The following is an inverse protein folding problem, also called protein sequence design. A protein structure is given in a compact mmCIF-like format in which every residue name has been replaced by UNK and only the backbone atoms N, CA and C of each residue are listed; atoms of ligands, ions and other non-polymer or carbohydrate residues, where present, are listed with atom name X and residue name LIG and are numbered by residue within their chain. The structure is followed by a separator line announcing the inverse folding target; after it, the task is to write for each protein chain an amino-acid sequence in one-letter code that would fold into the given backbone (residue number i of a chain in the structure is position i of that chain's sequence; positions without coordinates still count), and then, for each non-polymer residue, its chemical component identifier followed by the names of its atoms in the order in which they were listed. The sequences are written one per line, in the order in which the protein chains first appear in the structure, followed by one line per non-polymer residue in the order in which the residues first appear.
data_IF_204970467429
#
_entry.id   IF_204970467429
#
_cell.length_a   1.000
_cell.length_b   1.000
_cell.length_c   1.000
_cell.angle_alpha   90.00
_cell.angle_beta   90.00
_cell.angle_gamma   90.00
#
_symmetry.space_group_name_H-M   'P 1'
#
loop_
_entity.id
_entity.type
_entity.pdbx_description
1 polymer ?
#
# COMPACT_ATOMS: atom_id res chain seq x y z
N UNK A 1 3.23 13.29 -6.32
CA UNK A 1 3.72 12.84 -5.60
C UNK A 1 2.46 12.09 -4.36
N UNK A 2 2.34 10.58 -4.49
CA UNK A 2 1.82 10.07 -3.40
C UNK A 2 2.34 9.63 -2.27
N UNK A 3 1.39 9.44 -1.04
CA UNK A 3 1.83 8.82 0.00
C UNK A 3 0.53 7.63 0.50
N UNK A 4 1.46 6.41 0.93
CA UNK A 4 0.75 5.30 1.03
C UNK A 4 1.13 4.96 2.04
N UNK A 5 0.63 4.99 3.63
CA UNK A 5 0.86 4.32 4.55
C UNK A 5 0.11 2.90 4.80
N UNK A 6 0.70 1.80 4.95
CA UNK A 6 0.23 0.52 5.48
C UNK A 6 0.30 0.49 7.38
N UNK A 7 -1.01 -0.02 7.52
CA UNK A 7 -1.01 -0.34 8.85
C UNK A 7 -0.76 -1.53 9.28
N UNK A 8 -0.61 -2.46 8.31
CA UNK A 8 -0.62 -4.11 8.69
C UNK A 8 1.09 -4.29 8.68
N UNK A 9 2.09 -3.19 7.69
CA UNK A 9 2.83 -3.14 7.92
C UNK A 9 4.01 -2.21 8.33
N UNK A 10 3.33 -3.05 9.95
CA UNK A 10 4.53 -1.65 10.83
C UNK A 10 4.26 -0.11 10.49
N UNK A 11 2.95 0.25 10.12
CA UNK A 11 2.73 1.29 9.74
C UNK A 11 3.84 2.21 9.12
N UNK A 12 4.31 1.67 8.45
CA UNK A 12 5.37 1.55 7.08
C UNK A 12 4.89 2.61 6.61
N UNK A 13 5.27 3.75 5.91
CA UNK A 13 4.94 4.79 4.65
C UNK A 13 5.90 4.98 3.45
N UNK A 14 5.36 4.59 2.37
CA UNK A 14 6.14 4.53 1.10
C UNK A 14 5.23 5.94 0.24
N UNK A 15 6.56 6.49 0.02
CA UNK A 15 6.20 8.11 -0.84
C UNK A 15 6.91 7.41 -1.74
N UNK A 16 6.06 7.79 -3.27
CA UNK A 16 5.99 7.60 -4.57
C UNK A 16 5.41 8.79 -5.60
N UNK A 17 6.92 8.77 -6.30
CA UNK A 17 7.22 9.72 -7.22
C UNK A 17 8.31 9.89 -8.88
N UNK A 18 7.88 9.83 -9.55
CA UNK A 18 8.34 9.58 -11.08
C UNK A 18 9.22 8.02 -10.95
N UNK A 19 8.37 7.35 -10.29
CA UNK A 19 9.02 6.06 -10.24
C UNK A 19 9.87 5.48 -9.15
N UNK A 20 9.97 6.65 -8.62
CA UNK A 20 10.97 6.58 -7.00
C UNK A 20 10.49 6.42 -6.08
N UNK A 21 10.52 5.00 -5.21
CA UNK A 21 10.23 5.07 -4.20
C UNK A 21 10.84 5.18 -2.37
N UNK A 22 10.59 6.18 -1.54
CA UNK A 22 11.04 6.41 -0.54
C UNK A 22 10.37 5.69 0.57
N UNK A 23 10.46 4.56 1.29
CA UNK A 23 10.14 4.15 2.47
C UNK A 23 10.44 4.84 3.51
N UNK A 24 9.74 4.85 4.54
CA UNK A 24 9.56 5.58 5.75
C UNK A 24 8.51 4.44 6.62
N UNK A 25 9.17 4.55 8.01
CA UNK A 25 8.38 4.41 8.85
C UNK A 25 8.39 4.86 10.52
N UNK A 26 6.90 4.98 11.06
CA UNK A 26 6.66 6.01 12.04
C UNK A 26 6.66 4.77 13.54
N UNK A 27 6.94 3.52 13.55
CA UNK A 27 7.41 2.18 14.02
C UNK A 27 8.31 2.84 15.03
N UNK A 28 8.21 2.83 16.12
CA UNK A 28 9.62 2.76 17.15
C UNK A 28 10.38 1.74 17.00
N UNK A 29 10.02 0.74 16.82
CA UNK A 29 10.55 -0.91 17.21
C UNK A 29 11.38 -0.90 15.16
N UNK A 30 10.63 -0.34 14.46
CA UNK A 30 11.66 -0.46 12.83
C UNK A 30 13.02 0.33 12.95
N UNK A 31 12.87 1.27 13.96
CA UNK A 31 14.15 1.83 13.81
C UNK A 31 15.51 1.27 13.90
N UNK A 32 16.46 1.18 12.91
CA UNK A 32 17.62 0.20 13.34
C UNK A 32 18.53 0.44 14.29
N UNK A 33 19.07 -0.21 15.35
CA UNK A 33 19.44 0.17 16.83
C UNK A 33 20.73 0.59 16.28
N UNK A 34 21.48 0.70 15.31
CA UNK A 34 23.16 1.29 14.95
C UNK A 34 22.68 2.91 15.25
N UNK A 35 21.74 3.15 14.62
CA UNK A 35 21.33 4.44 14.81
C UNK A 35 20.30 5.39 15.91
N UNK A 36 20.11 4.30 16.79
CA UNK A 36 19.59 5.10 17.88
C UNK A 36 20.77 4.86 18.81
N UNK A 37 22.07 3.94 18.83
CA UNK A 37 23.46 3.54 19.71
C UNK A 37 23.94 4.86 19.25
N UNK A 38 24.05 5.17 18.26
CA UNK A 38 24.80 6.23 17.35
C UNK A 38 24.10 8.04 17.82
N UNK A 39 23.43 8.13 18.20
CA UNK A 39 22.25 9.00 19.12
C UNK A 39 21.96 9.97 17.54
N UNK A 40 22.01 9.45 16.49
CA UNK A 40 21.67 9.69 15.39
C UNK A 40 19.92 9.64 15.04
N UNK A 41 19.17 9.05 16.13
CA UNK A 41 18.03 8.65 16.07
C UNK A 41 17.30 9.05 17.49
N UNK A 42 16.41 10.07 17.77
CA UNK A 42 15.89 9.96 19.39
C UNK A 42 14.91 8.96 19.90
N UNK A 43 14.66 7.28 18.50
CA UNK A 43 13.81 6.71 18.88
C UNK A 43 12.22 6.63 18.97
N UNK A 44 11.86 7.97 18.53
CA UNK A 44 10.30 8.59 18.04
C UNK A 44 9.99 8.94 17.01
N UNK A 45 10.13 8.10 16.54
CA UNK A 45 9.95 8.37 14.94
C UNK A 45 8.45 9.06 14.83
N UNK A 46 8.31 10.43 13.75
CA UNK A 46 7.02 10.68 13.66
C UNK A 46 7.20 10.48 11.88
N UNK A 47 5.20 10.73 11.96
CA UNK A 47 5.02 10.12 10.36
C UNK A 47 5.81 11.03 9.38
N UNK A 48 6.12 10.61 8.27
CA UNK A 48 6.50 11.82 7.07
C UNK A 48 5.39 12.62 6.51
N UNK A 49 4.20 12.00 6.42
CA UNK A 49 2.73 12.80 5.74
C UNK A 49 2.62 14.01 7.18
N UNK A 50 3.13 13.78 8.77
CA UNK A 50 3.28 14.73 9.70
C UNK A 50 3.79 15.64 9.39
N UNK A 51 5.51 15.41 9.31
CA UNK A 51 6.41 16.36 8.79
C UNK A 51 6.05 16.96 7.15
N UNK A 52 5.62 16.48 5.97
CA UNK A 52 5.00 17.18 5.18
C UNK A 52 3.92 18.05 4.98
N UNK A 53 3.09 17.65 5.74
CA UNK A 53 2.12 18.47 6.14
C UNK A 53 2.27 19.49 7.45
N UNK A 54 2.90 19.34 8.53
CA UNK A 54 3.63 20.38 9.51
C UNK A 54 4.53 21.28 9.34
N UNK A 55 5.63 20.78 8.26
CA UNK A 55 7.03 21.78 8.34
C UNK A 55 7.24 22.02 6.82
N UNK A 56 6.74 21.09 5.97
CA UNK A 56 7.06 21.23 4.05
C UNK A 56 5.86 21.93 3.53
N UNK A 57 4.64 22.31 4.35
CA UNK A 57 3.33 22.62 3.87
C UNK A 57 3.77 23.86 2.80
N UNK A 58 4.70 24.55 2.82
CA UNK A 58 4.99 25.76 1.65
C UNK A 58 5.38 25.45 0.31
N UNK A 59 5.66 23.67 0.51
CA UNK A 59 6.49 23.12 -0.90
C UNK A 59 5.24 22.06 -1.11
N UNK A 60 4.62 21.37 -0.72
CA UNK A 60 3.77 20.20 -0.65
C UNK A 60 2.50 20.14 0.01
N UNK A 61 1.52 20.37 -0.71
CA UNK A 61 0.04 20.54 -0.03
C UNK A 61 -0.79 19.15 -0.45
N UNK A 62 -1.64 18.79 0.53
CA UNK A 62 -1.86 17.87 0.87
C UNK A 62 -3.18 17.92 -0.06
N UNK A 63 -3.63 17.32 -1.61
CA UNK A 63 -4.70 17.67 -2.67
C UNK A 63 -5.96 16.50 -1.91
N UNK A 64 -5.70 15.56 -1.94
CA UNK A 64 -6.48 14.28 -1.44
C UNK A 64 -6.04 13.51 -0.28
N UNK A 65 -7.39 12.89 0.56
CA UNK A 65 -6.65 11.63 1.45
C UNK A 65 -7.78 10.29 1.12
N UNK A 66 -7.47 9.39 0.95
CA UNK A 66 -8.33 8.14 0.93
C UNK A 66 -7.95 7.40 2.06
N UNK A 67 -9.54 7.15 3.02
CA UNK A 67 -8.67 6.21 4.29
C UNK A 67 -9.54 4.78 4.17
N UNK A 68 -8.93 3.81 4.06
CA UNK A 68 -9.45 2.48 4.06
C UNK A 68 -9.40 2.31 6.12
N UNK A 69 -10.88 2.04 6.61
CA UNK A 69 -11.09 1.90 7.94
C UNK A 69 -11.74 -0.18 8.13
N UNK A 70 -11.00 -0.28 8.91
CA UNK A 70 -11.95 -1.78 9.31
C UNK A 70 -11.75 -2.95 7.79
N UNK A 71 -10.75 -2.79 7.22
CA UNK A 71 -10.29 -4.09 6.57
C UNK A 71 -10.77 -5.27 6.67
N UNK A 72 -11.18 -6.26 5.14
CA UNK A 72 -11.20 -7.77 6.31
C UNK A 72 -10.02 -8.52 5.67
N UNK A 73 -9.82 -9.32 5.97
CA UNK A 73 -8.64 -10.38 5.64
C UNK A 73 -9.30 -11.96 5.59
N UNK A 74 -9.18 -12.56 4.42
CA UNK A 74 -9.76 -13.84 4.36
C UNK A 74 -8.55 -14.71 3.87
N UNK A 75 -8.28 -15.95 4.60
CA UNK A 75 -7.37 -16.79 3.89
C UNK A 75 -7.90 -17.66 3.42
N UNK A 76 -7.41 -18.40 2.07
CA UNK A 76 -8.08 -19.36 1.20
C UNK A 76 -6.64 -19.94 0.96
N UNK A 77 -7.11 -21.56 0.49
CA UNK A 77 -5.45 -22.37 -0.10
C UNK A 77 -4.45 -21.60 -0.57
N UNK A 78 -4.55 -20.86 -1.28
CA UNK A 78 -3.77 -20.44 -2.30
C UNK A 78 -3.50 -19.21 -2.43
N UNK A 79 -4.58 -18.05 -1.83
CA UNK A 79 -4.58 -16.71 -1.64
C UNK A 79 -4.59 -16.17 -0.06
N UNK A 80 -4.29 -15.29 0.37
CA UNK A 80 -4.53 -14.57 1.03
C UNK A 80 -5.28 -13.46 0.48
N UNK A 81 -6.40 -13.05 0.78
CA UNK A 81 -7.18 -11.80 0.46
C UNK A 81 -7.52 -10.91 1.38
N UNK A 82 -7.16 -9.22 0.93
CA UNK A 82 -7.60 -8.18 2.00
C UNK A 82 -8.60 -7.26 1.06
N UNK A 83 -9.48 -7.04 1.98
CA UNK A 83 -10.90 -6.44 0.99
C UNK A 83 -11.29 -5.40 1.91
N UNK A 84 -10.93 -3.82 1.65
CA UNK A 84 -11.00 -2.86 2.08
C UNK A 84 -12.05 -1.87 1.63
N UNK A 85 -13.26 -0.79 2.11
CA UNK A 85 -13.66 0.02 1.51
C UNK A 85 -12.94 1.62 1.94
N UNK A 86 -13.27 2.26 0.89
CA UNK A 86 -11.82 3.26 0.68
C UNK A 86 -13.21 4.54 0.55
N UNK A 87 -12.65 5.18 1.69
CA UNK A 87 -13.57 6.86 1.65
C UNK A 87 -12.66 7.95 1.12
N UNK A 88 -13.46 8.91 0.72
CA UNK A 88 -12.49 10.26 1.25
C UNK A 88 -13.28 11.30 1.75
N UNK A 89 -13.24 12.30 1.73
CA UNK A 89 -13.69 13.54 2.49
C UNK A 89 -14.71 13.39 1.48
N UNK A 90 -15.06 13.25 0.06
CA UNK A 90 -15.80 13.67 -0.31
C UNK A 90 -17.20 12.21 -0.64
N UNK A 91 -16.82 11.10 0.27
CA UNK A 91 -17.89 10.40 0.14
C UNK A 91 -17.02 8.83 -0.09
N UNK A 92 -17.59 7.78 -0.69
CA UNK A 92 -17.19 6.49 -0.48
C UNK A 92 -16.72 6.36 -2.29
N UNK A 93 -15.42 6.12 -2.05
CA UNK A 93 -14.71 6.08 -3.32
C UNK A 93 -14.39 4.40 -3.95
N UNK A 94 -15.11 3.42 -3.56
CA UNK A 94 -14.82 2.23 -4.07
C UNK A 94 -14.21 1.26 -3.14
N UNK A 95 -14.09 0.12 -3.59
CA UNK A 95 -13.72 -1.35 -2.71
C UNK A 95 -12.30 -1.22 -3.64
N UNK A 96 -11.44 -1.53 -2.69
CA UNK A 96 -10.03 -2.10 -3.02
C UNK A 96 -9.87 -3.67 -2.65
N UNK A 97 -9.24 -4.54 -3.61
CA UNK A 97 -8.93 -6.20 -2.94
C UNK A 97 -7.67 -6.31 -3.53
N UNK A 98 -6.91 -6.18 -2.10
CA UNK A 98 -5.50 -6.51 -2.29
C UNK A 98 -5.69 -8.08 -2.08
N UNK A 99 -4.40 -8.82 -3.08
CA UNK A 99 -3.88 -10.17 -3.47
C UNK A 99 -2.56 -10.52 -3.14
N UNK A 100 -2.58 -11.48 -1.93
CA UNK A 100 -1.06 -12.47 -1.67
C UNK A 100 -1.01 -13.32 -2.21
N UNK A 101 0.19 -13.62 -2.41
CA UNK A 101 0.58 -15.28 -2.84
C UNK A 101 0.04 -16.44 -1.55
N UNK A 102 -0.28 -17.46 -1.26
CA UNK A 102 0.08 -17.75 0.14
C UNK A 102 1.44 -18.61 0.23
N UNK A 103 1.86 -19.02 1.29
CA UNK A 103 3.36 -19.30 1.22
C UNK A 103 3.94 -20.45 0.30
N UNK A 104 3.44 -21.12 -0.14
CA UNK A 104 3.46 -22.37 -0.53
C UNK A 104 3.07 -22.27 -2.40
N UNK A 105 2.58 -21.53 -2.56
CA UNK A 105 1.72 -20.77 -3.80
C UNK A 105 2.83 -20.87 -5.25
N UNK A 106 2.46 -20.96 -5.84
CA UNK A 106 3.18 -20.63 -7.88
C UNK A 106 2.63 -19.56 -8.39
N UNK A 107 3.91 -18.98 -8.96
CA UNK A 107 3.29 -18.01 -9.75
C UNK A 107 2.41 -18.18 -10.54
N UNK A 108 1.88 -19.53 -11.24
CA UNK A 108 0.61 -19.74 -11.51
C UNK A 108 -0.28 -20.01 -11.07
N UNK A 109 -0.36 -20.17 -9.89
CA UNK A 109 -1.24 -20.43 -8.55
C UNK A 109 -1.93 -19.13 -8.58
N UNK A 110 -1.07 -18.22 -8.16
CA UNK A 110 -1.64 -16.55 -8.05
C UNK A 110 -1.96 -16.11 -9.58
N UNK A 111 -1.46 -16.67 -10.49
CA UNK A 111 -2.11 -15.69 -11.62
C UNK A 111 -3.54 -16.33 -11.42
N UNK A 112 -4.09 -17.64 -11.73
CA UNK A 112 -5.10 -18.48 -11.65
C UNK A 112 -6.09 -17.78 -10.67
N UNK A 113 -5.93 -17.91 -9.09
CA UNK A 113 -6.09 -17.15 -8.33
C UNK A 113 -7.01 -15.59 -8.69
N UNK A 114 -5.71 -14.55 -9.14
CA UNK A 114 -6.62 -13.86 -9.54
C UNK A 114 -7.34 -13.55 -10.35
N UNK A 115 -6.88 -14.34 -11.31
CA UNK A 115 -8.47 -14.61 -12.55
C UNK A 115 -9.58 -14.95 -11.66
N UNK A 116 -9.58 -15.73 -11.23
CA UNK A 116 -10.99 -16.24 -10.38
C UNK A 116 -11.73 -15.28 -9.81
N UNK A 117 -10.46 -14.62 -8.93
CA UNK A 117 -11.37 -13.45 -8.25
C UNK A 117 -11.95 -12.45 -9.41
N UNK A 118 -11.39 -12.05 -10.26
CA UNK A 118 -11.99 -11.34 -10.96
C UNK A 118 -12.88 -11.71 -11.58
N UNK A 119 -13.34 -12.91 -12.07
CA UNK A 119 -14.51 -13.65 -12.91
C UNK A 119 -15.72 -13.73 -11.40
N UNK A 120 -15.45 -13.76 -10.70
CA UNK A 120 -16.37 -13.18 -9.19
C UNK A 120 -17.27 -12.03 -8.93
N UNK A 121 -16.07 -11.43 -9.46
CA UNK A 121 -16.09 -9.88 -9.35
C UNK A 121 -17.07 -9.44 -10.69
N UNK A 122 -16.51 -10.10 -11.54
CA UNK A 122 -17.81 -9.37 -13.16
C UNK A 122 -19.17 -10.79 -12.75
N UNK A 123 -18.94 -11.33 -12.40
CA UNK A 123 -20.51 -12.44 -11.88
C UNK A 123 -21.25 -11.43 -10.97
N UNK A 124 -20.73 -10.76 -9.95
CA UNK A 124 -21.47 -9.84 -9.42
C UNK A 124 -21.90 -8.86 -9.97
N UNK A 125 -22.04 -8.73 -11.26
CA UNK A 125 -22.17 -7.25 -11.86
C UNK A 125 -20.83 -5.81 -11.70
N UNK A 126 -19.75 -6.26 -11.47
CA UNK A 126 -18.69 -5.40 -11.13
C UNK A 126 -18.11 -5.45 -12.27
N UNK A 127 -18.17 -3.94 -13.10
CA UNK A 127 -17.81 -3.76 -14.85
C UNK A 127 -16.89 -2.93 -14.53
N UNK A 128 -16.29 -1.89 -13.88
CA UNK A 128 -14.79 -1.08 -13.48
C UNK A 128 -13.77 -1.20 -12.72
N UNK A 129 -13.63 -2.87 -12.85
CA UNK A 129 -12.37 -3.31 -12.24
C UNK A 129 -11.18 -2.90 -12.75
N UNK A 130 -10.34 -2.20 -12.58
CA UNK A 130 -9.08 -2.01 -12.28
C UNK A 130 -8.46 -2.91 -11.52
N UNK A 131 -7.07 -3.42 -12.16
CA UNK A 131 -5.64 -4.59 -12.01
C UNK A 131 -4.71 -3.79 -11.92
N UNK A 132 -3.83 -4.31 -11.49
CA UNK A 132 -2.49 -4.24 -11.24
C UNK A 132 -1.62 -4.69 -10.42
N UNK A 133 -0.39 -5.72 -11.46
CA UNK A 133 0.37 -6.20 -10.65
C UNK A 133 1.98 -6.52 -10.75
N UNK A 134 2.07 -4.66 -11.34
CA UNK A 134 3.40 -3.87 -12.09
C UNK A 134 4.26 -4.06 -10.59
N UNK A 135 5.49 -3.98 -11.55
CA UNK A 135 6.18 -3.52 -10.01
C UNK A 135 6.69 -2.35 -10.54
N UNK A 136 7.58 -1.71 -9.40
CA UNK A 136 8.04 -0.47 -9.56
C UNK A 136 9.36 -0.52 -10.72
N UNK A 137 10.46 -1.15 -10.13
CA UNK A 137 11.63 -1.09 -10.59
C UNK A 137 11.83 -3.05 -11.04
N UNK A 138 12.07 -3.27 -11.78
CA UNK A 138 11.93 -4.94 -12.71
C UNK A 138 13.91 -5.31 -12.17
N UNK A 139 14.58 -4.42 -12.05
CA UNK A 139 15.71 -4.80 -11.48
C UNK A 139 16.02 -4.80 -9.81
N UNK A 140 15.12 -4.11 -9.69
CA UNK A 140 15.49 -3.24 -8.10
C UNK A 140 14.41 -3.63 -6.94
N UNK A 141 13.68 -4.77 -7.37
CA UNK A 141 11.96 -5.34 -6.85
C UNK A 141 12.35 -4.76 -5.15
N UNK A 142 11.36 -4.13 -4.71
CA UNK A 142 11.10 -4.15 -3.11
C UNK A 142 9.34 -4.15 -2.98
N UNK A 143 8.75 -5.75 -2.02
CA UNK A 143 7.87 -5.53 -1.78
C UNK A 143 6.88 -4.73 -1.59
N UNK A 144 7.13 -3.85 -0.62
CA UNK A 144 6.44 -2.99 0.30
C UNK A 144 6.17 -1.69 -1.07
N UNK A 145 7.54 -1.20 -1.21
CA UNK A 145 7.22 -0.53 -2.47
C UNK A 145 6.88 -1.01 -3.90
N UNK A 146 6.34 -1.90 -4.44
CA UNK A 146 6.08 -2.41 -5.87
C UNK A 146 4.22 -2.63 -5.03
N UNK A 147 4.19 -3.32 -3.75
CA UNK A 147 2.81 -3.18 -3.55
C UNK A 147 2.13 -1.65 -3.17
N UNK A 148 2.74 -0.71 -3.11
CA UNK A 148 2.11 0.83 -3.11
C UNK A 148 1.97 1.29 -4.05
N UNK A 149 2.85 0.92 -5.20
CA UNK A 149 2.97 1.15 -6.31
C UNK A 149 1.80 0.46 -7.66
N UNK A 150 1.30 -0.80 -7.21
CA UNK A 150 0.23 -1.40 -7.66
C UNK A 150 -1.06 -0.45 -7.09
N UNK A 151 -0.93 -0.36 -5.74
CA UNK A 151 -2.15 1.03 -5.09
C UNK A 151 -2.20 2.29 -5.49
N UNK A 152 -1.01 2.81 -6.13
CA UNK A 152 -1.51 4.19 -7.08
C UNK A 152 -1.91 3.58 -8.35
N UNK A 153 -1.06 2.61 -8.90
CA UNK A 153 -1.59 2.16 -10.38
C UNK A 153 -3.22 2.02 -10.36
N UNK A 154 -3.58 1.27 -9.39
CA UNK A 154 -5.40 1.41 -9.71
C UNK A 154 -5.87 2.11 -8.98
N UNK A 155 -5.84 3.66 -8.42
CA UNK A 155 -5.88 4.42 -7.48
C UNK A 155 -5.84 5.67 -8.40
N UNK A 156 -4.75 5.96 -8.99
CA UNK A 156 -4.93 6.74 -10.47
C UNK A 156 -6.32 7.01 -11.29
N UNK A 157 -7.00 7.80 -11.62
CA UNK A 157 -7.70 7.61 -12.34
C UNK A 157 -6.91 8.36 -13.82
#
# INVERSE_FOLDING_TARGET
MCSITFSHYERRTVLIKNRLALVTTSAPNDVPKELMASDCCAGTPESIDAILSGRLSNIWTQRQSIKGEAGETFETTSLLVRAINLFSYTGFKGLVIELHSAENATEEDFKKGVDVTRNILKELGMTDIKVSGEQLDPLQSDFISDLAYQYVRVLEF
#
